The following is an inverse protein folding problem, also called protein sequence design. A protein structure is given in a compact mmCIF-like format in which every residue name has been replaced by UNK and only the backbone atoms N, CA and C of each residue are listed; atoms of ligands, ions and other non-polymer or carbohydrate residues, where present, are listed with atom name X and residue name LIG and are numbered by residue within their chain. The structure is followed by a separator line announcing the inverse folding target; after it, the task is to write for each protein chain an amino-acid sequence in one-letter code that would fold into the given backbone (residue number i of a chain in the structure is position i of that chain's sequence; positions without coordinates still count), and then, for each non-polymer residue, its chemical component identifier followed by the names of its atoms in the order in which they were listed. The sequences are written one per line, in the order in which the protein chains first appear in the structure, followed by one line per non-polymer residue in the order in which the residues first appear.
data_IF_459731326469
#
_entry.id   IF_459731326469
#
_cell.length_a   1.000
_cell.length_b   1.000
_cell.length_c   1.000
_cell.angle_alpha   90.00
_cell.angle_beta   90.00
_cell.angle_gamma   90.00
#
_symmetry.space_group_name_H-M   'P 1'
#
loop_
_entity.id
_entity.type
_entity.pdbx_description
1 polymer ?
#
# COMPACT_ATOMS: atom_id res chain seq x y z
N UNK A 1 -1.23 -2.18 -33.69
CA UNK A 1 -0.84 -3.72 -33.39
C UNK A 1 0.53 -3.32 -32.56
N UNK A 2 1.91 -2.72 -32.73
CA UNK A 2 2.98 -2.32 -31.96
C UNK A 2 2.29 -1.61 -30.70
N UNK A 3 1.80 -0.70 -30.60
CA UNK A 3 1.69 0.15 -29.78
C UNK A 3 0.65 -0.84 -28.21
N UNK A 4 -0.04 -1.74 -28.57
CA UNK A 4 -0.46 -2.56 -27.67
C UNK A 4 0.33 -3.85 -26.76
N UNK A 5 1.45 -3.88 -27.75
CA UNK A 5 2.39 -4.53 -26.91
C UNK A 5 2.83 -3.74 -25.33
N UNK A 6 3.24 -2.47 -25.98
CA UNK A 6 4.31 -1.56 -25.21
C UNK A 6 3.63 -1.12 -23.86
N UNK A 7 2.03 -2.12 -23.47
CA UNK A 7 1.14 -1.70 -22.35
C UNK A 7 1.00 -2.86 -21.59
N UNK A 8 1.96 -4.22 -21.77
CA UNK A 8 1.72 -5.00 -21.59
C UNK A 8 2.77 -5.15 -19.98
N UNK A 9 4.22 -4.07 -20.07
CA UNK A 9 4.62 -4.09 -19.17
C UNK A 9 3.65 -3.05 -17.62
N UNK A 10 2.84 -2.51 -18.00
CA UNK A 10 1.57 -2.21 -17.06
C UNK A 10 0.74 -2.65 -16.66
N UNK A 11 0.68 -4.41 -17.16
CA UNK A 11 -0.11 -4.75 -16.61
C UNK A 11 0.38 -6.16 -16.14
N UNK A 12 2.00 -5.87 -16.18
CA UNK A 12 2.53 -6.98 -15.62
C UNK A 12 3.06 -6.17 -13.95
N UNK A 13 3.29 -5.17 -13.79
CA UNK A 13 3.18 -4.55 -12.65
C UNK A 13 1.89 -4.56 -12.12
N UNK A 14 0.40 -4.91 -12.59
CA UNK A 14 -0.72 -4.51 -11.99
C UNK A 14 -0.89 -6.37 -11.22
N UNK A 15 -0.11 -7.36 -12.26
CA UNK A 15 -0.28 -8.59 -11.87
C UNK A 15 1.04 -9.19 -10.41
N UNK A 16 1.93 -8.23 -10.36
CA UNK A 16 3.18 -8.98 -9.80
C UNK A 16 2.20 -7.99 -8.04
N UNK A 17 1.36 -6.86 -8.16
CA UNK A 17 1.26 -6.20 -7.21
C UNK A 17 0.33 -7.07 -6.36
N UNK A 18 -0.79 -7.90 -7.24
CA UNK A 18 -1.53 -8.17 -6.54
C UNK A 18 -1.02 -9.66 -6.23
N UNK A 19 0.08 -10.41 -6.52
CA UNK A 19 0.38 -11.80 -6.25
C UNK A 19 1.31 -11.89 -4.93
N UNK A 20 2.55 -11.17 -5.57
CA UNK A 20 4.02 -11.36 -4.53
C UNK A 20 4.05 -10.28 -3.51
N UNK A 21 3.56 -9.19 -3.84
CA UNK A 21 4.25 -8.22 -2.55
C UNK A 21 3.23 -6.87 -2.20
N UNK A 22 1.87 -7.22 -2.61
CA UNK A 22 1.17 -5.85 -2.42
C UNK A 22 0.14 -6.36 -1.48
N UNK A 23 -0.73 -7.42 -2.20
CA UNK A 23 -1.84 -7.49 -1.19
C UNK A 23 -2.21 -8.70 -1.00
N UNK A 24 -0.90 -9.55 -1.67
CA UNK A 24 -0.95 -11.32 -0.88
C UNK A 24 -1.75 -12.38 -1.30
N UNK A 25 -2.55 -12.16 -2.51
CA UNK A 25 -3.77 -12.91 -2.52
C UNK A 25 -3.60 -14.29 -2.29
N UNK A 26 -2.54 -14.87 -2.49
CA UNK A 26 -2.03 -16.50 -2.53
C UNK A 26 -2.14 -16.69 -0.80
N UNK A 27 -2.08 -15.89 0.02
CA UNK A 27 -2.29 -16.48 1.18
C UNK A 27 -3.91 -16.48 2.04
N UNK A 28 -4.93 -15.49 1.36
CA UNK A 28 -5.90 -15.70 1.74
C UNK A 28 -6.81 -17.23 1.56
N UNK A 29 -7.00 -17.69 2.44
CA UNK A 29 -7.62 -19.30 2.52
C UNK A 29 -8.53 -18.85 2.69
N UNK A 30 -9.41 -18.77 1.41
CA UNK A 30 -10.84 -18.12 1.03
C UNK A 30 -11.36 -20.09 -0.12
N UNK A 31 -11.91 -20.99 1.31
CA UNK A 31 -12.42 -22.33 0.68
C UNK A 31 -13.39 -22.39 -0.31
N UNK A 32 -13.97 -20.85 -0.89
CA UNK A 32 -15.10 -20.36 -1.16
C UNK A 32 -14.81 -19.64 -2.78
N UNK A 33 -15.63 -20.10 -3.89
CA UNK A 33 -15.27 -19.38 -5.51
C UNK A 33 -16.17 -17.94 -5.37
N UNK A 34 -17.11 -18.07 -4.11
CA UNK A 34 -17.51 -16.66 -4.15
C UNK A 34 -17.22 -15.63 -3.86
N UNK A 35 -16.22 -16.59 -2.43
CA UNK A 35 -15.70 -15.46 -1.28
C UNK A 35 -14.57 -14.95 -1.91
N UNK A 36 -13.77 -15.93 -2.43
CA UNK A 36 -12.54 -15.50 -3.37
C UNK A 36 -12.68 -14.47 -4.58
N UNK A 37 -13.78 -14.97 -5.51
CA UNK A 37 -14.34 -13.66 -6.29
C UNK A 37 -14.55 -12.28 -5.33
N UNK A 38 -15.43 -11.78 -4.23
CA UNK A 38 -15.63 -10.90 -3.66
C UNK A 38 -14.20 -9.97 -3.19
N UNK A 39 -13.52 -11.28 -2.40
CA UNK A 39 -12.33 -10.52 -2.47
C UNK A 39 -11.50 -10.20 -3.20
N UNK A 40 -11.06 -10.73 -4.39
CA UNK A 40 -10.56 -10.30 -5.90
C UNK A 40 -11.06 -8.84 -6.02
N UNK A 41 -12.10 -9.08 -6.45
CA UNK A 41 -12.91 -7.63 -6.74
C UNK A 41 -12.97 -6.35 -5.51
N UNK A 42 -12.43 -6.87 -4.27
CA UNK A 42 -11.46 -5.25 -3.48
C UNK A 42 -10.47 -5.37 -3.77
N UNK A 43 -9.53 -6.04 -4.07
CA UNK A 43 -8.40 -6.09 -3.94
C UNK A 43 -8.08 -5.23 -5.86
N UNK A 44 -8.96 -5.36 -6.62
CA UNK A 44 -8.40 -4.77 -7.93
C UNK A 44 -9.18 -3.40 -7.21
N UNK A 45 -10.26 -3.15 -7.10
CA UNK A 45 -10.83 -2.08 -6.66
C UNK A 45 -9.66 -1.03 -5.72
N UNK A 46 -9.14 -1.48 -4.94
CA UNK A 46 -8.02 -0.99 -4.46
C UNK A 46 -6.92 -0.54 -4.81
N UNK A 47 -6.85 -1.60 -5.70
CA UNK A 47 -5.19 -1.30 -6.71
C UNK A 47 -5.26 0.02 -7.48
N UNK A 48 -6.86 0.00 -8.32
CA UNK A 48 -7.47 0.86 -9.28
C UNK A 48 -7.35 2.66 -8.40
N UNK A 49 -8.05 2.27 -6.88
CA UNK A 49 -7.74 4.02 -6.26
C UNK A 49 -6.53 4.16 -6.21
N UNK A 50 -5.28 3.17 -5.78
CA UNK A 50 -4.10 3.48 -5.79
C UNK A 50 -3.10 4.48 -7.18
N UNK A 51 -3.92 3.22 -8.21
CA UNK A 51 -3.75 4.02 -9.82
C UNK A 51 -4.31 5.14 -9.69
N UNK A 52 -5.43 5.93 -9.58
CA UNK A 52 -6.17 6.93 -9.51
C UNK A 52 -4.93 8.22 -8.94
N UNK A 53 -5.14 7.76 -7.59
CA UNK A 53 -4.41 8.05 -6.84
C UNK A 53 -2.78 8.99 -6.99
N UNK A 54 -2.32 7.88 -8.02
CA UNK A 54 -0.89 7.99 -8.35
C UNK A 54 -1.23 9.61 -9.94
N UNK A 55 -2.31 9.11 -10.48
CA UNK A 55 -2.33 9.90 -11.45
C UNK A 55 -2.87 11.49 -11.38
N UNK A 56 -3.86 11.60 -10.13
CA UNK A 56 -4.56 12.69 -9.79
C UNK A 56 -4.30 13.78 -8.49
N UNK A 57 -3.24 12.79 -8.19
CA UNK A 57 -2.59 13.79 -6.73
C UNK A 57 -1.30 14.44 -7.51
N UNK A 58 -1.28 15.66 -6.66
CA UNK A 58 -0.36 16.30 -7.25
C UNK A 58 1.14 16.05 -6.89
N UNK A 59 2.51 15.73 -8.02
CA UNK A 59 3.90 15.20 -8.27
C UNK A 59 4.22 15.36 -6.74
N UNK A 60 4.26 16.37 -6.05
CA UNK A 60 4.84 16.59 -4.78
C UNK A 60 4.50 15.83 -3.63
N UNK A 61 2.99 15.34 -3.41
CA UNK A 61 2.54 14.91 -2.71
C UNK A 61 2.66 13.48 -2.30
N UNK A 62 2.72 12.92 -4.20
CA UNK A 62 3.26 11.59 -4.67
C UNK A 62 4.60 11.02 -3.98
N UNK A 63 5.84 11.68 -4.47
CA UNK A 63 7.00 11.87 -4.13
C UNK A 63 7.31 11.76 -2.40
N UNK A 64 6.62 12.72 -1.59
CA UNK A 64 6.25 12.89 -0.41
C UNK A 64 6.32 11.39 0.28
N UNK A 65 4.94 11.12 -0.27
CA UNK A 65 4.25 9.63 0.01
C UNK A 65 5.52 8.39 -0.21
N UNK A 66 5.92 8.48 -1.21
CA UNK A 66 7.21 7.59 -1.84
C UNK A 66 8.49 7.59 -0.98
N UNK A 67 8.50 8.51 -0.45
CA UNK A 67 9.48 8.83 0.51
C UNK A 67 9.48 8.34 1.68
N UNK A 68 8.27 8.88 2.15
CA UNK A 68 7.53 8.42 3.59
C UNK A 68 7.53 6.46 3.57
N UNK A 69 7.07 6.04 2.17
CA UNK A 69 7.72 4.64 1.83
C UNK A 69 8.68 4.25 1.72
N UNK A 70 9.71 4.29 2.02
CA UNK A 70 11.27 4.05 1.96
C UNK A 70 11.90 4.80 0.78
N UNK A 71 11.68 5.13 -0.45
CA UNK A 71 11.66 5.50 -1.94
C UNK A 71 12.86 6.54 -1.48
N UNK A 72 14.05 5.77 -2.18
CA UNK A 72 15.66 6.04 -1.94
C UNK A 72 16.06 6.88 -2.83
N UNK A 73 15.23 7.16 -3.77
CA UNK A 73 16.07 8.34 -5.27
C UNK A 73 16.34 7.67 -5.81
N UNK A 74 17.09 6.36 -6.10
CA UNK A 74 18.33 5.36 -6.80
C UNK A 74 17.86 5.70 -8.65
N UNK A 75 18.24 6.01 -9.30
CA UNK A 75 18.12 6.09 -10.88
C UNK A 75 17.52 4.78 -11.19
N UNK A 76 17.32 3.36 -10.81
CA UNK A 76 17.17 2.50 -10.77
C UNK A 76 15.59 2.12 -10.15
N UNK A 77 15.39 2.90 -8.88
CA UNK A 77 13.94 2.99 -8.19
C UNK A 77 12.58 3.08 -9.30
N UNK A 78 12.24 1.43 -9.64
CA UNK A 78 10.46 1.47 -9.87
C UNK A 78 10.23 2.24 -8.64
N UNK A 79 9.22 3.38 -9.37
CA UNK A 79 8.27 4.37 -9.52
C UNK A 79 6.84 3.43 -9.17
N UNK A 80 7.03 2.15 -8.62
CA UNK A 80 5.49 1.52 -8.50
C UNK A 80 4.62 2.09 -7.54
N UNK A 81 3.83 1.58 -7.99
CA UNK A 81 2.48 1.89 -6.57
C UNK A 81 2.69 0.97 -5.48
N UNK A 82 3.38 0.22 -5.65
CA UNK A 82 3.54 -0.35 -4.30
C UNK A 82 4.44 1.04 -3.27
N UNK A 83 5.34 1.48 -3.21
CA UNK A 83 5.59 2.56 -2.47
C UNK A 83 5.21 3.47 -2.37
N UNK A 84 4.03 3.77 -3.01
CA UNK A 84 2.60 4.80 -2.67
C UNK A 84 1.91 3.74 -1.61
N UNK A 85 1.35 2.12 -1.64
CA UNK A 85 0.20 2.02 -0.76
C UNK A 85 1.37 2.05 0.26
N UNK A 86 2.74 1.64 0.62
CA UNK A 86 4.01 1.65 1.80
C UNK A 86 3.54 2.78 2.43
N UNK A 87 4.15 3.80 1.61
CA UNK A 87 3.68 5.40 2.05
C UNK A 87 2.40 5.63 3.31
N UNK A 88 1.37 5.38 2.39
CA UNK A 88 0.04 5.62 2.78
C UNK A 88 -0.34 4.63 4.20
N UNK A 89 -0.04 3.53 4.27
CA UNK A 89 0.08 2.79 5.53
C UNK A 89 1.28 3.28 6.61
N UNK A 90 2.29 3.49 5.99
CA UNK A 90 2.90 4.44 6.97
C UNK A 90 1.93 5.60 7.53
N UNK A 91 1.19 6.61 7.21
CA UNK A 91 1.03 7.53 7.73
C UNK A 91 -0.28 6.93 8.12
N UNK A 92 -1.59 5.96 8.22
CA UNK A 92 -2.46 5.33 8.66
C UNK A 92 -1.83 4.90 9.86
N UNK A 93 -0.70 4.42 10.08
CA UNK A 93 -0.20 3.38 11.33
C UNK A 93 0.42 4.48 12.17
N UNK A 94 1.19 5.45 11.56
CA UNK A 94 1.43 7.01 12.78
C UNK A 94 0.52 7.81 13.18
N UNK A 95 -0.78 7.94 12.56
CA UNK A 95 -1.59 8.42 13.33
C UNK A 95 -2.66 7.42 14.24
N UNK A 96 -2.81 6.15 13.92
CA UNK A 96 -3.44 5.30 14.84
C UNK A 96 -2.32 5.22 16.16
N UNK A 97 -0.89 4.89 16.07
CA UNK A 97 -0.18 5.15 16.98
C UNK A 97 0.00 5.94 17.97
N UNK A 98 -0.45 7.68 16.88
CA UNK A 98 -0.47 8.74 18.04
C UNK A 98 -1.74 8.82 18.47
N UNK A 99 -2.71 8.48 18.07
CA UNK A 99 -3.73 8.64 18.64
C UNK A 99 -4.18 7.63 19.76
N UNK A 100 -3.46 6.53 19.36
CA UNK A 100 -3.69 5.81 20.84
C UNK A 100 -2.96 6.27 22.03
N UNK A 101 -1.59 6.67 21.43
CA UNK A 101 -0.82 7.38 22.53
C UNK A 101 -1.40 8.66 23.25
N UNK A 102 -2.45 9.59 22.85
CA UNK A 102 -2.96 10.44 23.13
C UNK A 102 -4.17 10.09 23.81
N UNK A 103 -4.48 9.07 23.71
CA UNK A 103 -5.64 8.63 24.68
C UNK A 103 -5.69 7.63 25.56
N UNK A 104 -4.46 6.98 25.48
CA UNK A 104 -3.83 5.92 26.73
C UNK A 104 -2.56 6.64 26.63
N UNK A 105 -2.04 7.41 27.47
CA UNK A 105 -1.07 7.72 28.22
C UNK A 105 -0.42 7.16 29.00
N UNK A 106 0.77 7.60 28.41
CA UNK A 106 2.27 6.18 29.22
C UNK A 106 1.92 6.13 30.66
N UNK A 107 2.00 5.14 31.66
CA UNK A 107 1.75 4.90 32.69
C UNK A 107 2.40 5.37 33.69
N UNK A 108 3.04 6.71 34.47
CA UNK A 108 4.09 7.49 35.03
C UNK A 108 4.02 6.84 36.08
N UNK A 109 3.25 5.64 36.93
CA UNK A 109 2.40 5.51 38.10
C UNK A 109 2.98 4.48 39.11
N UNK A 110 3.11 3.26 38.10
CA UNK A 110 3.35 2.08 38.81
C UNK A 110 4.77 1.36 38.94
N UNK A 111 6.09 2.43 39.53
CA UNK A 111 7.33 1.83 39.72
C UNK A 111 7.29 2.14 41.08
N UNK A 112 6.36 1.81 42.24
CA UNK A 112 6.47 1.71 43.29
C UNK A 112 6.95 0.14 43.50
N UNK A 113 7.86 -0.51 43.57
CA UNK A 113 8.55 -1.64 44.24
C UNK A 113 7.88 -1.77 45.62
N UNK A 114 7.11 -2.59 45.56
CA UNK A 114 6.85 -3.25 46.98
C UNK A 114 7.50 -4.35 47.26
#
# INVERSE_FOLDING_TARGET
MYNDWCLRTRIEHGYRFDQEQGLDVEDMRVHTLERMRRLFAFVLLSAQMFFVMGEQWPPKAILWLHQLGGKLGLSCDRDGPYWLLQGVAAVIIASMTLSFAFLHPFPFGEFTYG
#
